data_IF_840996428120
#
_entry.id   IF_840996428120
#
_cell.length_a   1.000
_cell.length_b   1.000
_cell.length_c   1.000
_cell.angle_alpha   90.00
_cell.angle_beta   90.00
_cell.angle_gamma   90.00
#
_symmetry.space_group_name_H-M   'P 1'
#
loop_
_entity.id
_entity.type
_entity.pdbx_description
1 polymer ?
#
# COMPACT_ATOMS: atom_id res chain seq x y z
N UNK A 1 7.00 -8.08 11.33
CA UNK A 1 6.84 -8.20 9.33
C UNK A 1 5.38 -8.31 9.09
N UNK A 2 4.97 -8.33 7.68
CA UNK A 2 3.34 -8.78 7.12
C UNK A 2 2.16 -7.24 7.70
N UNK A 3 2.45 -6.52 8.60
CA UNK A 3 1.62 -5.65 8.16
C UNK A 3 1.78 -4.40 7.54
N UNK A 4 0.54 -3.66 6.87
CA UNK A 4 0.71 -2.57 6.31
C UNK A 4 -0.45 -1.82 6.77
N UNK A 5 0.73 -0.34 6.82
CA UNK A 5 -0.36 0.49 6.83
C UNK A 5 -0.64 1.84 5.67
N UNK A 6 -1.87 2.02 5.80
CA UNK A 6 -2.24 3.37 4.68
C UNK A 6 -1.92 4.74 5.34
N UNK A 7 -1.09 5.93 4.20
CA UNK A 7 -1.14 7.01 4.83
C UNK A 7 -1.41 7.78 3.91
N UNK A 8 -2.21 8.57 3.33
CA UNK A 8 -2.63 9.41 1.84
C UNK A 8 -2.95 8.55 1.08
N UNK A 9 -1.61 8.18 -0.34
CA UNK A 9 -2.38 7.74 -1.10
C UNK A 9 -0.99 6.83 -1.24
N UNK A 10 -0.63 6.40 -0.40
CA UNK A 10 0.68 5.28 -0.04
C UNK A 10 0.77 4.26 1.10
N UNK A 11 0.72 3.13 0.55
CA UNK A 11 0.67 1.86 1.18
C UNK A 11 1.94 1.53 1.94
N UNK A 12 2.46 1.93 3.08
CA UNK A 12 3.74 1.49 3.89
C UNK A 12 3.82 -0.55 4.04
N UNK A 13 4.75 -1.07 3.42
CA UNK A 13 4.45 -2.68 3.87
C UNK A 13 6.04 -2.65 4.74
N UNK A 14 5.33 -3.26 5.72
CA UNK A 14 6.95 -3.33 6.73
C UNK A 14 6.80 -5.04 6.71
N UNK A 15 7.79 -5.45 6.04
CA UNK A 15 8.57 -6.75 5.97
C UNK A 15 10.09 -6.75 6.22
N UNK A 16 10.36 -7.89 6.09
CA UNK A 16 12.09 -8.58 6.08
C UNK A 16 12.40 -7.82 4.95
N UNK A 17 14.00 -7.30 4.70
CA UNK A 17 14.36 -7.09 3.51
C UNK A 17 14.63 -8.59 2.61
N UNK A 18 14.28 -8.53 1.61
CA UNK A 18 14.61 -10.33 0.67
C UNK A 18 15.89 -10.16 0.82
N UNK A 19 17.00 -9.71 0.74
CA UNK A 19 17.96 -10.12 1.04
C UNK A 19 18.89 -10.83 2.01
N UNK A 20 18.13 -10.58 3.27
CA UNK A 20 18.12 -11.40 4.45
C UNK A 20 18.05 -12.94 4.29
N UNK A 21 17.23 -12.93 3.82
CA UNK A 21 17.27 -14.92 3.35
C UNK A 21 18.83 -15.17 2.16
N UNK A 22 19.60 -14.51 2.11
CA UNK A 22 20.67 -14.95 1.38
C UNK A 22 21.59 -15.36 2.99
N UNK A 23 21.53 -14.36 4.15
CA UNK A 23 22.43 -14.41 4.85
C UNK A 23 21.72 -15.68 6.35
N UNK A 24 20.69 -15.72 6.23
CA UNK A 24 19.77 -16.07 7.60
C UNK A 24 18.25 -16.77 6.43
N UNK A 25 18.66 -17.93 6.29
CA UNK A 25 18.27 -19.10 5.51
C UNK A 25 16.61 -19.57 5.93
N UNK A 26 16.57 -18.97 7.67
CA UNK A 26 15.36 -19.36 7.99
C UNK A 26 14.19 -18.58 8.14
N UNK A 27 14.82 -17.04 7.33
CA UNK A 27 13.44 -16.45 7.14
C UNK A 27 12.85 -15.98 5.99
N UNK A 28 13.77 -17.52 5.24
CA UNK A 28 13.15 -17.55 3.59
C UNK A 28 11.68 -17.34 3.58
N UNK A 29 10.79 -19.12 5.05
CA UNK A 29 9.40 -18.95 4.39
C UNK A 29 8.54 -17.77 5.14
N UNK A 30 8.90 -16.59 5.84
CA UNK A 30 8.20 -16.02 6.80
C UNK A 30 8.29 -14.54 5.17
N UNK A 31 9.76 -14.56 4.34
CA UNK A 31 9.28 -13.43 3.65
C UNK A 31 9.04 -13.76 2.49
N UNK A 32 8.77 -15.31 1.89
CA UNK A 32 7.97 -15.54 0.27
C UNK A 32 6.30 -15.73 1.24
N UNK A 33 6.03 -15.91 2.38
CA UNK A 33 4.72 -15.51 2.67
C UNK A 33 4.32 -14.03 2.81
N UNK A 34 5.38 -13.27 3.19
CA UNK A 34 4.85 -11.69 3.14
C UNK A 34 4.95 -11.19 1.68
N UNK A 35 5.60 -11.63 0.64
CA UNK A 35 5.56 -11.13 -0.77
C UNK A 35 4.01 -11.10 -1.49
N UNK A 36 3.70 -12.81 -0.91
CA UNK A 36 2.74 -13.23 -1.77
C UNK A 36 1.29 -12.57 -1.10
N UNK A 37 1.44 -10.94 0.19
CA UNK A 37 0.43 -10.74 0.37
C UNK A 37 0.67 -9.32 -0.51
N UNK A 38 1.33 -8.68 -1.18
CA UNK A 38 1.80 -7.54 -1.90
C UNK A 38 0.74 -7.69 -3.17
N UNK A 39 0.44 -8.08 -3.87
CA UNK A 39 -0.38 -8.19 -4.86
C UNK A 39 -1.78 -7.93 -4.28
N UNK A 40 -2.48 -8.44 -3.75
CA UNK A 40 -3.91 -8.29 -2.84
C UNK A 40 -4.08 -6.78 -2.21
N UNK A 41 -2.84 -6.40 -1.51
CA UNK A 41 -2.59 -5.06 -1.10
C UNK A 41 -2.82 -4.11 -2.14
N UNK A 42 -1.82 -3.93 -3.51
CA UNK A 42 -2.39 -3.32 -5.12
C UNK A 42 -3.23 -3.69 -5.05
N UNK A 43 -4.02 -4.54 -4.97
CA UNK A 43 -5.78 -5.02 -5.61
C UNK A 43 -6.33 -3.60 -4.99
N UNK A 44 -6.16 -3.78 -3.76
CA UNK A 44 -7.09 -2.95 -2.76
C UNK A 44 -6.81 -1.51 -3.00
N UNK A 45 -5.19 -1.26 -3.06
CA UNK A 45 -4.99 0.28 -3.40
C UNK A 45 -5.65 0.43 -4.40
N UNK A 46 -6.17 0.02 -5.81
CA UNK A 46 -6.83 -0.01 -7.08
C UNK A 46 -7.91 0.14 -6.69
N UNK A 47 -8.96 -0.88 -5.97
CA UNK A 47 -10.16 0.18 -5.56
C UNK A 47 -10.54 0.72 -5.22
N UNK A 48 -9.61 1.38 -4.38
CA UNK A 48 -9.72 2.90 -3.93
C UNK A 48 -9.14 3.77 -4.40
N UNK A 49 -9.27 3.82 -5.72
CA UNK A 49 -9.10 5.18 -6.60
C UNK A 49 -10.28 6.22 -6.24
N UNK A 50 -8.97 7.28 -5.52
CA UNK A 50 -9.92 8.47 -4.87
C UNK A 50 -11.17 9.02 -5.70
N UNK A 51 -11.97 8.85 -5.20
CA UNK A 51 -13.31 10.07 -6.32
C UNK A 51 -12.47 11.25 -6.28
N UNK A 52 -12.26 11.48 -7.33
CA UNK A 52 -11.54 13.01 -7.62
C UNK A 52 -12.72 13.58 -7.70
N UNK A 53 -12.78 14.91 -5.89
CA UNK A 53 -13.86 15.64 -6.23
C UNK A 53 -13.77 16.57 -7.31
N UNK A 54 -14.91 16.25 -7.80
CA UNK A 54 -15.41 16.92 -9.26
C UNK A 54 -15.21 18.57 -8.99
N UNK A 55 -14.68 19.03 -10.10
CA UNK A 55 -14.31 20.51 -9.84
C UNK A 55 -15.71 21.23 -10.07
N UNK A 56 -15.63 21.69 -8.23
CA UNK A 56 -16.79 22.77 -7.89
C UNK A 56 -16.20 24.42 -8.42
N UNK A 57 -16.96 25.08 -9.12
CA UNK A 57 -17.00 26.27 -9.36
C UNK A 57 -17.73 27.04 -7.72
N UNK A 58 -16.90 27.69 -7.14
CA UNK A 58 -17.16 28.12 -6.47
C UNK A 58 -18.04 29.99 -6.97
N UNK A 59 -18.96 30.37 -6.60
CA UNK A 59 -20.14 31.02 -6.55
C UNK A 59 -19.54 32.42 -6.02
N UNK A 60 -18.79 33.58 -6.73
CA UNK A 60 -18.09 34.87 -6.11
C UNK A 60 -19.19 35.86 -5.42
N UNK A 61 -19.81 35.44 -6.20
CA UNK A 61 -20.79 36.90 -5.48
C UNK A 61 -22.16 36.32 -5.97
N UNK A 62 -23.42 36.38 -4.71
CA UNK A 62 -25.17 36.69 -4.78
C UNK A 62 -25.47 37.42 -5.26
N UNK A 63 -26.49 37.43 -6.06
CA UNK A 63 -27.18 39.34 -6.73
C UNK A 63 -28.45 39.12 -6.07
#
# INVERSE_FOLDING_TARGET
HGTAQKRDNIIYYAMYHPAAALHQQSLRQAIEADMLKIPSLLAEAEAIAEAKPQPQQLTMFEV
#
